data_IF_042002342077
#
_entry.id   IF_042002342077
#
_cell.length_a   1.000
_cell.length_b   1.000
_cell.length_c   1.000
_cell.angle_alpha   90.00
_cell.angle_beta   90.00
_cell.angle_gamma   90.00
#
_symmetry.space_group_name_H-M   'P 1'
#
loop_
_entity.id
_entity.type
_entity.pdbx_description
1 polymer ?
2 polymer ?
3 non-polymer ?
4 water ?
#
loop_
_entity_poly.entity_id
_entity_poly.type
_entity_poly.pdbx_seq_one_letter_code
_entity_poly.pdbx_strand_id
1 'polyribonucleotide' 'GGCCGGCAUGGUCCCAGCCUCCUCGCUGGCGCCGGCUGGGCAACACCAUUGCACUCCGGUGGCGAAUGGGACGGCCGGCAUGGUCCCAGCCUCCUCGCUGGCGCCGGCUGGGCAACACCAUUGCACUCCGGUGGCGAAUGGGAC' ?
#
# COMPACT_ATOMS: atom_id res chain seq x y z
N UNK B 1 1.40 -11.43 10.97
CA UNK B 1 1.86 -12.29 9.88
C UNK B 1 1.07 -12.06 8.59
N UNK B 2 -0.21 -12.41 8.60
CA UNK B 2 -1.08 -12.23 7.43
C UNK B 2 -2.54 -12.36 7.84
N UNK B 3 -3.42 -11.74 7.06
CA UNK B 3 -4.84 -11.67 7.40
C UNK B 3 -5.73 -11.93 6.18
N UNK B 4 -7.03 -11.76 6.36
CA UNK B 4 -8.02 -12.01 5.32
C UNK B 4 -7.91 -11.03 4.16
N UNK B 5 -8.33 -11.45 2.96
CA UNK B 5 -8.27 -10.56 1.79
C UNK B 5 -8.98 -9.23 1.99
N UNK B 6 -8.42 -8.17 1.39
CA UNK B 6 -8.91 -6.82 1.57
C UNK B 6 -8.64 -5.94 0.35
N UNK B 7 -9.44 -4.89 0.18
CA UNK B 7 -9.24 -3.96 -0.92
C UNK B 7 -7.91 -3.21 -0.75
N UNK B 8 -7.48 -3.10 0.50
CA UNK B 8 -6.32 -2.31 0.86
C UNK B 8 -5.13 -3.20 1.25
N UNK B 9 -3.96 -2.89 0.71
CA UNK B 9 -2.74 -3.56 1.15
C UNK B 9 -1.97 -2.65 2.12
N UNK B 10 -1.42 -3.27 3.14
CA UNK B 10 -0.59 -2.62 4.11
C UNK B 10 0.86 -2.89 3.78
N UNK B 11 1.61 -1.83 3.53
CA UNK B 11 3.01 -1.92 3.16
C UNK B 11 3.83 -1.34 4.29
N UNK B 12 4.89 -2.04 4.69
CA UNK B 12 5.82 -1.43 5.62
C UNK B 12 7.24 -1.86 5.29
N UNK B 13 8.17 -1.56 6.20
CA UNK B 13 9.59 -1.57 5.90
C UNK B 13 9.96 -0.59 4.78
N UNK B 14 9.24 0.54 4.71
CA UNK B 14 9.53 1.56 3.70
C UNK B 14 10.60 2.52 4.20
N UNK B 15 11.36 3.08 3.27
CA UNK B 15 12.42 4.03 3.60
C UNK B 15 11.84 5.29 4.22
N UNK B 16 12.23 5.57 5.47
CA UNK B 16 11.59 6.65 6.22
C UNK B 16 12.14 8.05 5.86
N UNK B 17 13.25 8.10 5.15
CA UNK B 17 13.85 9.38 4.76
C UNK B 17 13.12 10.01 3.58
N UNK B 18 12.22 9.27 2.94
CA UNK B 18 11.50 9.79 1.78
C UNK B 18 10.26 10.58 2.20
N UNK B 19 10.04 11.71 1.54
CA UNK B 19 8.95 12.61 1.88
C UNK B 19 7.60 12.07 1.42
N UNK B 20 6.52 12.54 2.06
CA UNK B 20 5.20 11.99 1.86
C UNK B 20 4.72 12.09 0.41
N UNK B 21 4.86 13.25 -0.19
CA UNK B 21 4.36 13.47 -1.55
C UNK B 21 5.10 12.62 -2.61
N UNK B 22 6.41 12.48 -2.45
CA UNK B 22 7.22 11.67 -3.38
C UNK B 22 6.89 10.20 -3.20
N UNK B 23 6.79 9.77 -1.95
CA UNK B 23 6.52 8.37 -1.65
C UNK B 23 5.20 7.92 -2.26
N UNK B 24 4.19 8.77 -2.13
CA UNK B 24 2.86 8.48 -2.67
C UNK B 24 2.93 8.31 -4.18
N UNK B 25 3.69 9.19 -4.81
CA UNK B 25 3.80 9.22 -6.26
C UNK B 25 4.57 8.02 -6.77
N UNK B 26 5.67 7.69 -6.11
CA UNK B 26 6.47 6.55 -6.50
C UNK B 26 5.68 5.25 -6.33
N UNK B 27 4.85 5.18 -5.30
CA UNK B 27 4.05 3.98 -5.08
C UNK B 27 3.01 3.83 -6.20
N UNK B 28 2.41 4.93 -6.64
CA UNK B 28 1.48 4.87 -7.76
C UNK B 28 2.20 4.37 -9.00
N UNK B 29 3.42 4.86 -9.20
CA UNK B 29 4.23 4.45 -10.34
C UNK B 29 4.39 2.94 -10.48
N UNK B 30 4.56 2.23 -9.36
CA UNK B 30 4.79 0.78 -9.46
C UNK B 30 3.54 -0.07 -9.24
N UNK B 31 2.51 0.49 -8.59
CA UNK B 31 1.34 -0.32 -8.23
C UNK B 31 0.13 -0.10 -9.15
N UNK B 32 0.17 0.93 -9.98
CA UNK B 32 -1.00 1.28 -10.79
C UNK B 32 -1.36 0.21 -11.81
N UNK B 33 -0.39 -0.63 -12.14
CA UNK B 33 -0.60 -1.62 -13.20
C UNK B 33 -1.44 -2.79 -12.70
N UNK B 34 -1.61 -2.90 -11.39
CA UNK B 34 -2.42 -4.00 -10.84
C UNK B 34 -3.91 -3.68 -10.86
N UNK B 35 -4.26 -2.44 -11.19
CA UNK B 35 -5.64 -2.02 -11.19
C UNK B 35 -5.79 -0.61 -10.69
N UNK B 36 -6.99 -0.06 -10.80
CA UNK B 36 -7.25 1.31 -10.38
C UNK B 36 -7.02 1.47 -8.88
N UNK B 37 -6.40 2.58 -8.52
CA UNK B 37 -6.11 2.89 -7.12
C UNK B 37 -6.99 4.03 -6.68
N UNK B 38 -7.73 3.84 -5.58
CA UNK B 38 -8.62 4.87 -5.07
C UNK B 38 -7.84 5.89 -4.28
N UNK B 39 -6.85 5.43 -3.53
CA UNK B 39 -6.01 6.34 -2.76
C UNK B 39 -4.80 5.63 -2.16
N UNK B 40 -3.80 6.43 -1.83
CA UNK B 40 -2.64 5.96 -1.10
C UNK B 40 -2.47 6.85 0.11
N UNK B 41 -2.49 6.24 1.30
CA UNK B 41 -2.39 7.01 2.54
C UNK B 41 -1.03 6.83 3.14
N UNK B 42 -0.39 7.96 3.42
CA UNK B 42 0.95 7.98 3.99
C UNK B 42 1.03 9.06 5.07
N UNK B 43 1.67 8.71 6.18
CA UNK B 43 2.00 9.65 7.21
C UNK B 43 3.44 9.46 7.65
N UNK B 44 4.09 10.55 8.06
CA UNK B 44 5.47 10.49 8.53
C UNK B 44 5.57 10.63 10.06
N UNK B 45 4.42 10.66 10.73
CA UNK B 45 4.40 10.74 12.19
C UNK B 45 5.16 9.57 12.83
N UNK B 46 5.43 9.66 14.11
CA UNK B 46 6.25 8.67 14.82
C UNK B 46 5.72 7.24 14.72
N UNK B 47 4.39 7.10 14.78
CA UNK B 47 3.74 5.79 14.75
C UNK B 47 3.59 5.24 13.32
N UNK B 48 3.37 6.12 12.36
CA UNK B 48 2.94 5.70 11.03
C UNK B 48 4.02 5.75 9.95
N UNK B 49 5.21 6.23 10.30
CA UNK B 49 6.30 6.30 9.33
C UNK B 49 6.75 4.92 8.90
N UNK B 50 7.23 4.84 7.66
CA UNK B 50 7.74 3.60 7.11
C UNK B 50 6.61 2.71 6.61
N UNK B 51 5.39 3.27 6.56
CA UNK B 51 4.21 2.49 6.25
C UNK B 51 3.29 3.18 5.24
N UNK B 52 2.52 2.39 4.51
CA UNK B 52 1.58 2.92 3.53
C UNK B 52 0.39 1.99 3.33
N UNK B 53 -0.75 2.61 3.05
CA UNK B 53 -1.97 1.90 2.69
C UNK B 53 -2.30 2.20 1.23
N UNK B 54 -2.28 1.17 0.38
CA UNK B 54 -2.68 1.34 -1.02
C UNK B 54 -4.05 0.71 -1.21
N UNK B 55 -5.02 1.55 -1.54
CA UNK B 55 -6.41 1.16 -1.62
C UNK B 55 -6.84 0.92 -3.05
N UNK B 56 -7.04 -0.34 -3.40
CA UNK B 56 -7.51 -0.70 -4.74
C UNK B 56 -9.02 -0.74 -4.84
N UNK B 57 -9.56 -0.46 -6.02
CA UNK B 57 -11.01 -0.53 -6.24
C UNK B 57 -11.52 -1.97 -6.22
N UNK B 58 -10.66 -2.90 -6.62
CA UNK B 58 -11.03 -4.32 -6.62
C UNK B 58 -10.00 -5.17 -5.89
N UNK B 59 -10.52 -6.11 -5.09
CA UNK B 59 -9.69 -6.96 -4.23
C UNK B 59 -8.66 -7.79 -5.01
N UNK B 60 -9.02 -8.19 -6.22
CA UNK B 60 -8.12 -9.03 -7.03
C UNK B 60 -6.87 -8.25 -7.37
N UNK B 61 -7.00 -6.92 -7.47
CA UNK B 61 -5.85 -6.06 -7.71
C UNK B 61 -4.91 -6.13 -6.52
N UNK B 62 -5.49 -5.96 -5.34
CA UNK B 62 -4.73 -6.01 -4.11
C UNK B 62 -4.01 -7.34 -3.99
N UNK B 63 -4.70 -8.41 -4.36
CA UNK B 63 -4.16 -9.77 -4.24
C UNK B 63 -2.95 -9.96 -5.15
N UNK B 64 -3.06 -9.51 -6.39
CA UNK B 64 -1.96 -9.64 -7.34
C UNK B 64 -0.79 -8.76 -6.96
N UNK B 65 -1.10 -7.53 -6.56
CA UNK B 65 -0.08 -6.60 -6.07
C UNK B 65 0.69 -7.22 -4.90
N UNK B 66 -0.03 -7.91 -4.02
CA UNK B 66 0.59 -8.49 -2.84
C UNK B 66 1.56 -9.61 -3.24
N UNK B 67 1.11 -10.52 -4.09
CA UNK B 67 1.93 -11.66 -4.49
C UNK B 67 3.17 -11.20 -5.26
N UNK B 68 2.96 -10.25 -6.15
CA UNK B 68 3.99 -9.85 -7.10
C UNK B 68 5.09 -8.96 -6.51
N UNK B 69 4.71 -8.04 -5.64
CA UNK B 69 5.65 -7.01 -5.18
C UNK B 69 6.21 -7.30 -3.79
N UNK B 70 5.92 -8.48 -3.26
CA UNK B 70 6.47 -8.86 -1.95
C UNK B 70 8.00 -8.82 -1.97
N UNK B 71 8.59 -8.00 -1.11
CA UNK B 71 10.03 -7.89 -1.05
C UNK B 71 10.67 -7.05 -2.16
N UNK B 72 9.85 -6.38 -2.96
CA UNK B 72 10.38 -5.53 -4.04
C UNK B 72 11.31 -4.43 -3.48
N UNK B 73 12.55 -4.35 -4.01
CA UNK B 73 13.49 -3.33 -3.52
C UNK B 73 13.08 -1.93 -3.99
N UNK B 74 12.87 -1.05 -3.02
CA UNK B 74 12.21 0.21 -3.24
C UNK B 74 12.95 1.21 -2.37
N UNK B 75 13.55 2.22 -2.97
CA UNK B 75 14.44 3.10 -2.23
C UNK B 75 15.41 2.29 -1.38
N UNK B 76 15.98 1.24 -1.97
CA UNK B 76 17.02 0.42 -1.33
C UNK B 76 16.55 -0.42 -0.14
N UNK B 77 15.25 -0.63 0.01
CA UNK B 77 14.72 -1.46 1.09
C UNK B 77 13.70 -2.47 0.58
N UNK B 78 13.77 -3.73 1.07
CA UNK B 78 12.78 -4.72 0.66
C UNK B 78 11.40 -4.43 1.25
N UNK B 79 10.47 -4.17 0.35
CA UNK B 79 9.09 -3.87 0.70
C UNK B 79 8.37 -5.08 1.33
N UNK B 80 7.72 -4.90 2.48
CA UNK B 80 6.91 -5.97 3.07
C UNK B 80 5.43 -5.66 2.95
N UNK B 81 4.66 -6.60 2.39
CA UNK B 81 3.25 -6.37 2.10
C UNK B 81 2.30 -7.38 2.74
N UNK B 82 1.20 -6.87 3.27
CA UNK B 82 0.09 -7.69 3.77
C UNK B 82 -1.21 -7.00 3.44
N UNK B 83 -2.32 -7.74 3.56
CA UNK B 83 -3.64 -7.13 3.52
C UNK B 83 -3.80 -6.27 4.77
N UNK B 84 -4.52 -5.15 4.64
CA UNK B 84 -4.88 -4.35 5.81
C UNK B 84 -5.87 -5.15 6.68
N UNK B 85 -5.76 -4.98 8.00
CA UNK B 85 -6.62 -5.71 8.94
C UNK B 85 -8.08 -5.26 8.87
N UNK B 86 -8.31 -4.02 8.45
CA UNK B 86 -9.65 -3.43 8.40
C UNK B 86 -9.89 -2.72 7.07
N UNK B 87 -11.15 -2.52 6.70
CA UNK B 87 -11.46 -1.78 5.48
C UNK B 87 -11.21 -0.28 5.64
N UNK B 88 -10.72 0.36 4.58
CA UNK B 88 -10.45 1.78 4.61
C UNK B 88 -11.77 2.51 4.49
N UNK B 89 -11.85 3.74 4.97
CA UNK B 89 -13.11 4.48 4.96
C UNK B 89 -13.68 4.67 3.55
N UNK B 90 -12.80 4.88 2.57
CA UNK B 90 -13.22 5.06 1.19
C UNK B 90 -13.98 3.84 0.66
N UNK B 91 -13.62 2.66 1.15
CA UNK B 91 -14.29 1.43 0.75
C UNK B 91 -15.62 1.26 1.48
N UNK B 92 -15.60 1.50 2.79
CA UNK B 92 -16.81 1.40 3.60
C UNK B 92 -17.86 2.42 3.16
N UNK B 93 -17.42 3.59 2.69
CA UNK B 93 -18.35 4.64 2.27
C UNK B 93 -19.07 4.32 0.96
N UNK B 94 -18.80 3.15 0.40
CA UNK B 94 -19.44 2.72 -0.84
C UNK B 94 -20.45 1.62 -0.56
N UNK B 95 -19.92 0.41 -0.34
CA UNK B 95 -20.74 -0.78 -0.11
C UNK B 95 -20.98 -1.02 1.38
X LIG C 1 44.72 53.85 1.20
X LIG D 1 40.41 48.62 -0.58
X LIG E 1 -6.65 -1.27 12.39
X LIG F 1 20.68 29.16 19.24
X LIG G 1 29.03 44.69 19.70
X LIG H 1 32.56 32.68 -6.30
X LIG I 1 28.75 29.14 0.96
X LIG J 1 36.28 58.40 12.63
X LIG K 1 28.58 31.45 29.49
X LIG L 1 13.51 29.57 2.31
X LIG M 1 40.84 43.50 21.32
X LIG N 1 44.54 47.42 22.43
X LIG O 1 30.91 42.58 -3.24
X LIG P 1 -2.74 14.02 1.08
X LIG Q 1 3.31 8.15 13.21
X LIG R 1 1.62 12.99 -3.74
#
# INVERSE_FOLDING_TARGET
PETRPNHTIYINNLNEKIKKDELKKSLHAIFSRFGQILDILVSRSLKMRGQAFVIFKEVSSATNALRSMQGFPFYDKPMRIQYAKTDSDIIAKMA
MG MG
MG MG
MG MG
MG MG
MG MG
MG MG
MG MG
MG MG
MG MG
MG MG
MG MG
MG MG
MG MG
MG MG
MG MG
MG MG
#
